data_IF_189219912255
#
_entry.id   IF_189219912255
#
_cell.length_a   1.000
_cell.length_b   1.000
_cell.length_c   1.000
_cell.angle_alpha   90.00
_cell.angle_beta   90.00
_cell.angle_gamma   90.00
#
_symmetry.space_group_name_H-M   'P 1'
#
loop_
_entity.id
_entity.type
_entity.pdbx_description
1 polymer ?
#
# COMPACT_ATOMS: atom_id res chain seq x y z
N UNK A 1 1.67 -5.06 19.84
CA UNK A 1 1.20 -6.50 19.46
C UNK A 1 2.12 -7.03 20.15
N UNK A 2 1.97 -8.03 21.00
CA UNK A 2 2.49 -9.45 21.39
C UNK A 2 3.56 -10.14 20.29
N UNK A 3 4.70 -10.18 20.47
CA UNK A 3 5.94 -10.75 19.63
C UNK A 3 5.67 -12.41 19.00
N UNK A 4 4.83 -12.81 19.83
CA UNK A 4 4.26 -14.34 19.48
C UNK A 4 3.12 -14.14 17.77
N UNK A 5 2.23 -12.75 18.14
CA UNK A 5 0.83 -13.23 17.12
C UNK A 5 1.72 -12.64 15.95
N UNK A 6 3.26 -11.47 16.07
CA UNK A 6 3.62 -11.31 14.37
C UNK A 6 4.09 -12.62 14.08
N UNK A 7 5.15 -13.60 14.68
CA UNK A 7 5.47 -14.66 13.96
C UNK A 7 4.15 -15.62 13.45
N UNK A 8 3.50 -16.06 13.81
CA UNK A 8 2.00 -16.06 13.69
C UNK A 8 2.17 -15.76 12.22
N UNK A 9 1.36 -14.89 12.01
CA UNK A 9 1.10 -13.88 10.42
C UNK A 9 2.39 -14.09 10.02
N UNK A 10 3.48 -14.16 9.63
CA UNK A 10 4.96 -14.55 8.85
C UNK A 10 4.49 -15.64 8.88
N UNK A 11 4.14 -16.78 9.41
CA UNK A 11 4.55 -18.31 8.46
C UNK A 11 3.25 -18.53 8.14
N UNK A 12 2.35 -17.75 8.22
CA UNK A 12 0.76 -17.81 7.84
C UNK A 12 0.96 -16.88 6.50
N UNK A 13 1.64 -16.11 6.18
CA UNK A 13 1.87 -15.04 5.12
C UNK A 13 2.94 -16.44 4.10
N UNK A 14 3.68 -16.64 4.71
CA UNK A 14 4.91 -17.87 4.05
C UNK A 14 4.21 -18.69 3.53
N UNK A 15 2.95 -19.53 3.96
CA UNK A 15 2.09 -20.31 3.55
C UNK A 15 1.50 -19.75 2.50
N UNK A 16 0.75 -18.85 2.39
CA UNK A 16 0.42 -17.88 1.57
C UNK A 16 0.69 -17.95 0.30
N UNK A 17 2.06 -17.54 0.40
CA UNK A 17 2.76 -17.06 -0.88
C UNK A 17 3.39 -18.78 -1.19
N UNK A 18 3.82 -19.51 -1.17
CA UNK A 18 4.28 -21.23 -1.18
C UNK A 18 3.16 -21.71 -1.96
N UNK A 19 1.65 -21.86 -1.46
CA UNK A 19 0.44 -22.22 -1.65
C UNK A 19 0.01 -21.48 -3.11
N UNK A 20 0.64 -20.15 -3.30
CA UNK A 20 0.03 -19.31 -4.32
C UNK A 20 1.16 -19.72 -5.79
N UNK A 21 2.53 -20.09 -5.28
CA UNK A 21 3.49 -20.15 -5.96
C UNK A 21 3.47 -21.99 -7.04
N UNK A 22 2.47 -22.76 -5.75
CA UNK A 22 2.19 -24.03 -6.46
C UNK A 22 0.71 -24.06 -7.10
N UNK A 23 -0.44 -23.59 -6.83
CA UNK A 23 -1.35 -23.20 -7.70
C UNK A 23 -1.19 -22.09 -9.15
N UNK A 24 0.15 -21.48 -9.33
CA UNK A 24 0.47 -20.37 -9.84
C UNK A 24 -0.03 -21.62 -11.64
N UNK A 25 -1.04 -21.42 -12.58
CA UNK A 25 -1.49 -21.98 -13.23
C UNK A 25 -0.22 -21.73 -14.73
N UNK A 26 0.72 -21.30 -14.38
CA UNK A 26 1.32 -20.16 -15.50
C UNK A 26 3.07 -21.05 -15.03
N UNK A 27 3.61 -21.74 -16.40
CA UNK A 27 4.73 -22.11 -16.96
C UNK A 27 6.11 -21.31 -16.63
N UNK A 28 6.86 -21.97 -15.86
CA UNK A 28 7.71 -20.91 -14.99
C UNK A 28 8.30 -20.32 -16.37
N UNK A 29 8.48 -21.52 -17.69
CA UNK A 29 9.68 -20.84 -18.82
C UNK A 29 8.89 -19.93 -19.51
N UNK A 30 7.54 -19.52 -19.24
CA UNK A 30 6.83 -18.81 -20.13
C UNK A 30 7.52 -17.07 -19.44
N UNK A 31 7.20 -17.24 -17.71
CA UNK A 31 7.13 -16.31 -16.93
C UNK A 31 8.87 -15.98 -17.23
N UNK A 32 9.95 -16.56 -17.33
CA UNK A 32 11.40 -16.06 -17.32
C UNK A 32 11.22 -15.84 -19.02
N UNK A 33 10.63 -16.26 -19.93
CA UNK A 33 10.97 -15.46 -21.26
C UNK A 33 10.07 -13.97 -21.46
N UNK A 34 9.14 -13.82 -20.88
CA UNK A 34 8.41 -12.65 -20.74
C UNK A 34 9.65 -11.67 -19.50
N UNK A 35 9.60 -12.24 -18.44
CA UNK A 35 10.79 -11.19 -17.91
C UNK A 35 11.61 -10.44 -18.67
N UNK A 36 12.62 -11.75 -19.55
CA UNK A 36 13.41 -11.28 -20.62
C UNK A 36 13.44 -10.09 -21.37
N UNK A 37 12.26 -10.44 -22.40
CA UNK A 37 11.08 -9.66 -23.32
C UNK A 37 10.64 -8.35 -22.19
N UNK A 38 10.68 -8.16 -20.92
CA UNK A 38 10.42 -6.66 -20.86
C UNK A 38 11.51 -6.06 -20.14
N UNK A 39 12.90 -6.76 -19.83
CA UNK A 39 14.04 -6.15 -20.13
C UNK A 39 14.10 -5.05 -19.03
N UNK A 40 14.45 -3.94 -20.05
CA UNK A 40 14.55 -2.79 -20.12
C UNK A 40 13.40 -1.26 -19.19
N UNK A 41 12.15 -2.23 -19.67
CA UNK A 41 10.80 -1.75 -19.62
C UNK A 41 10.55 -2.28 -17.84
N UNK A 42 11.13 -3.14 -17.36
CA UNK A 42 10.80 -3.61 -15.72
C UNK A 42 11.41 -2.54 -14.49
N UNK A 43 12.11 -1.73 -14.85
CA UNK A 43 13.18 -0.77 -13.84
C UNK A 43 12.21 0.13 -14.30
N UNK A 44 11.98 1.07 -15.32
CA UNK A 44 10.75 1.44 -15.51
C UNK A 44 9.71 1.80 -14.96
N UNK A 45 8.71 0.76 -15.01
CA UNK A 45 7.77 0.41 -14.27
C UNK A 45 7.63 0.73 -12.43
N UNK A 46 8.93 -0.09 -12.71
CA UNK A 46 9.43 0.21 -10.72
C UNK A 46 9.25 1.71 -10.41
N UNK A 47 10.38 2.20 -11.29
CA UNK A 47 10.72 3.46 -10.99
C UNK A 47 9.19 4.24 -10.68
N UNK A 48 8.15 4.43 -11.43
CA UNK A 48 6.85 4.34 -11.86
C UNK A 48 6.58 4.76 -10.60
N UNK A 49 6.10 3.36 -10.06
CA UNK A 49 5.55 2.33 -8.54
C UNK A 49 6.22 3.42 -7.84
N UNK A 50 7.37 3.63 -7.40
CA UNK A 50 8.09 4.17 -6.77
C UNK A 50 8.02 5.83 -6.14
N UNK A 51 7.87 6.64 -7.60
CA UNK A 51 6.67 8.09 -7.19
C UNK A 51 5.53 7.81 -6.91
N UNK A 52 4.97 6.74 -7.54
CA UNK A 52 2.93 6.73 -7.23
C UNK A 52 3.18 6.25 -5.57
N UNK A 53 3.84 5.63 -4.77
CA UNK A 53 4.06 5.71 -3.32
C UNK A 53 5.06 6.53 -2.40
N UNK A 54 5.50 7.54 -3.32
CA UNK A 54 6.18 9.22 -2.63
C UNK A 54 5.26 9.72 -2.75
N UNK A 55 4.30 10.07 -3.80
CA UNK A 55 3.41 10.95 -3.71
C UNK A 55 1.67 10.27 -3.01
N UNK A 56 1.61 9.47 -2.67
CA UNK A 56 1.13 8.76 -2.02
C UNK A 56 1.11 9.64 -0.28
N UNK A 57 2.58 8.81 -0.02
CA UNK A 57 2.87 9.05 1.36
C UNK A 57 2.89 10.49 1.45
N UNK A 58 3.50 11.17 0.48
CA UNK A 58 3.42 12.65 0.70
C UNK A 58 1.80 13.32 1.01
N UNK A 59 1.05 12.72 0.49
CA UNK A 59 -0.90 13.06 0.53
C UNK A 59 -0.98 12.70 1.96
N UNK A 60 -0.78 11.88 2.45
CA UNK A 60 -1.08 11.31 3.44
C UNK A 60 -0.35 11.94 4.74
N UNK A 61 0.86 12.40 4.32
CA UNK A 61 1.97 13.20 5.22
C UNK A 61 1.02 14.96 5.65
N UNK A 62 0.57 15.10 4.27
CA UNK A 62 0.49 16.70 4.61
C UNK A 62 -1.20 16.73 5.85
N UNK A 63 -2.22 15.65 5.22
CA UNK A 63 -3.16 15.23 5.84
C UNK A 63 -2.47 15.04 8.11
N UNK A 64 -1.90 14.54 8.12
CA UNK A 64 -0.96 13.93 9.15
C UNK A 64 -0.32 14.91 10.30
N UNK A 65 -0.07 16.30 9.28
CA UNK A 65 0.20 17.28 9.70
C UNK A 65 -0.77 18.37 10.35
N UNK A 66 -1.50 18.57 8.73
CA UNK A 66 -3.08 19.71 9.21
C UNK A 66 -2.76 20.92 9.74
N UNK A 67 -1.46 21.10 9.13
CA UNK A 67 -1.48 22.70 9.63
C UNK A 67 0.11 22.72 10.97
N UNK A 68 -0.04 21.72 11.60
CA UNK A 68 1.22 21.67 12.71
C UNK A 68 2.45 21.17 12.21
N UNK A 69 3.31 21.10 13.60
CA UNK A 69 4.11 19.86 13.21
C UNK A 69 3.82 18.60 13.87
N UNK A 70 3.93 17.92 13.06
CA UNK A 70 3.31 15.95 13.68
C UNK A 70 4.72 15.30 14.55
N UNK A 71 4.34 14.93 14.98
CA UNK A 71 5.62 13.95 15.69
C UNK A 71 6.05 12.84 14.86
N UNK A 72 5.35 12.46 13.89
CA UNK A 72 5.74 11.10 12.97
C UNK A 72 6.17 11.78 11.93
N UNK A 73 7.60 11.31 11.65
CA UNK A 73 8.31 11.52 10.43
C UNK A 73 7.86 11.24 8.80
N UNK A 74 8.61 11.89 8.09
CA UNK A 74 8.04 11.31 6.65
C UNK A 74 8.24 9.68 6.38
N UNK A 75 9.21 9.85 6.63
CA UNK A 75 9.89 8.28 6.62
C UNK A 75 9.30 7.19 7.26
N UNK A 76 8.98 7.69 8.43
CA UNK A 76 7.57 6.34 8.77
C UNK A 76 6.18 6.71 8.01
N UNK A 77 5.58 7.46 7.90
CA UNK A 77 4.44 7.89 7.00
C UNK A 77 4.73 7.19 5.79
N UNK A 78 6.08 6.99 4.71
CA UNK A 78 6.45 6.13 3.56
C UNK A 78 6.31 4.65 4.28
N UNK A 79 7.07 4.63 4.82
CA UNK A 79 6.98 2.97 5.23
C UNK A 79 5.72 2.34 5.49
N UNK A 80 4.93 3.05 6.27
CA UNK A 80 3.30 3.03 6.81
C UNK A 80 2.53 2.48 5.33
N UNK A 81 2.61 3.68 4.68
CA UNK A 81 2.16 3.77 3.38
C UNK A 81 2.51 2.43 2.38
N UNK A 82 3.90 1.76 1.97
CA UNK A 82 4.11 1.19 1.23
C UNK A 82 3.85 -0.03 2.05
N UNK A 83 3.86 -0.65 3.26
CA UNK A 83 3.50 -1.48 3.66
C UNK A 83 1.85 -1.90 4.47
N UNK A 84 0.88 -0.60 4.30
CA UNK A 84 0.01 -0.37 3.92
C UNK A 84 -0.69 -0.78 2.46
N UNK A 85 -0.30 -0.80 1.24
CA UNK A 85 -0.39 -1.43 0.45
C UNK A 85 0.04 -2.92 0.05
N UNK A 86 0.88 -2.95 0.39
CA UNK A 86 1.42 -4.74 0.62
C UNK A 86 0.46 -5.57 1.16
N UNK A 87 0.38 -4.81 2.31
CA UNK A 87 -0.94 -5.75 2.86
C UNK A 87 -2.36 -5.44 1.93
N UNK A 88 -2.77 -4.96 1.63
CA UNK A 88 -4.00 -4.60 0.38
C UNK A 88 -3.74 -5.88 -0.49
N UNK A 89 -2.33 -5.41 -1.11
CA UNK A 89 -2.57 -6.27 -2.00
C UNK A 89 -2.78 -7.86 -1.76
N UNK A 90 -2.18 -8.60 -0.37
CA UNK A 90 -1.98 -9.63 -0.53
C UNK A 90 -3.31 -10.41 0.35
N UNK A 91 -4.15 -9.34 0.88
CA UNK A 91 -5.22 -10.00 1.60
C UNK A 91 -5.91 -9.99 0.33
N UNK A 92 -7.07 -11.42 0.32
CA UNK A 92 -8.14 -11.45 -0.62
C UNK A 92 -9.55 -10.85 -0.20
N UNK A 93 -9.74 -10.08 0.56
CA UNK A 93 -10.78 -9.29 1.14
C UNK A 93 -11.03 -8.09 1.32
N UNK A 94 -10.67 -7.09 0.12
CA UNK A 94 -11.68 -6.21 -0.44
C UNK A 94 -10.64 -4.95 -0.15
N UNK A 95 -9.54 -4.43 -0.51
CA UNK A 95 -8.77 -3.62 0.52
C UNK A 95 -8.78 -3.32 1.64
N UNK A 96 -9.25 -4.09 2.66
CA UNK A 96 -9.11 -3.50 4.02
C UNK A 96 -8.30 -3.84 4.90
N UNK A 97 -7.39 -5.22 4.94
CA UNK A 97 -6.25 -4.83 5.34
C UNK A 97 -4.84 -4.05 5.87
N UNK A 98 -5.25 -3.21 4.88
CA UNK A 98 -4.04 -1.93 4.74
C UNK A 98 -4.42 -0.45 5.79
N UNK A 99 -5.52 -0.50 5.63
CA UNK A 99 -5.88 0.69 6.51
C UNK A 99 -6.12 0.46 8.17
N UNK A 100 -6.57 -1.06 8.80
CA UNK A 100 -6.18 -1.10 9.99
C UNK A 100 -5.16 -0.76 10.61
N UNK A 101 -4.32 -1.79 9.70
CA UNK A 101 -2.84 -1.30 9.61
C UNK A 101 -1.97 -0.16 9.80
N UNK A 102 -2.20 0.64 8.97
CA UNK A 102 -2.05 1.83 9.41
C UNK A 102 -3.02 3.17 10.52
N UNK A 103 -3.55 2.82 10.49
CA UNK A 103 -4.49 3.73 12.06
C UNK A 103 -3.37 2.71 13.40
N UNK A 104 -3.46 1.34 13.33
CA UNK A 104 -3.02 0.83 14.84
C UNK A 104 -1.68 1.53 14.45
N UNK A 105 -0.56 1.15 13.68
CA UNK A 105 1.01 2.34 13.57
C UNK A 105 1.01 3.27 14.05
N UNK A 106 -0.16 4.45 13.53
CA UNK A 106 0.11 5.63 14.00
C UNK A 106 -0.40 5.81 15.34
N UNK A 107 -1.61 4.95 15.89
CA UNK A 107 -1.99 5.17 17.33
C UNK A 107 -1.40 5.44 18.59
N UNK A 108 0.07 4.26 18.26
CA UNK A 108 0.97 5.52 19.74
C UNK A 108 1.75 6.55 19.08
N UNK A 109 1.47 7.46 18.23
CA UNK A 109 1.98 8.64 17.90
C UNK A 109 1.19 9.56 17.89
N UNK A 110 -0.43 9.58 17.82
CA UNK A 110 -0.88 10.57 17.15
C UNK A 110 -2.49 10.56 18.33
N UNK A 111 -2.33 9.63 18.78
CA UNK A 111 -3.53 9.07 19.57
C UNK A 111 -4.63 8.44 18.59
N UNK A 112 -5.73 7.61 18.64
CA UNK A 112 -6.86 6.50 18.31
C UNK A 112 -7.17 7.39 17.34
N UNK A 113 -8.17 8.83 17.76
CA UNK A 113 -9.19 9.04 17.03
C UNK A 113 -8.07 10.19 15.89
N UNK A 114 -7.23 10.72 15.98
CA UNK A 114 -7.00 11.43 15.04
C UNK A 114 -6.14 10.43 13.86
N UNK A 115 -5.34 9.45 14.66
CA UNK A 115 -4.75 8.51 13.57
C UNK A 115 -6.23 7.91 12.83
N UNK A 116 -6.89 7.18 13.55
CA UNK A 116 -8.20 6.93 12.58
C UNK A 116 -8.95 8.21 11.62
N UNK A 117 -9.39 9.26 12.07
CA UNK A 117 -9.79 10.61 11.40
C UNK A 117 -8.38 10.81 10.08
N UNK A 118 -7.09 10.46 10.24
CA UNK A 118 -6.32 10.91 9.25
C UNK A 118 -6.17 10.24 7.95
N UNK A 119 -6.26 8.39 8.68
CA UNK A 119 -6.26 7.43 7.66
C UNK A 119 -7.69 7.47 6.83
N UNK A 120 -8.93 7.57 7.51
CA UNK A 120 -10.40 7.81 6.65
C UNK A 120 -10.51 8.82 5.61
N UNK A 121 -9.73 10.19 6.07
CA UNK A 121 -9.31 10.95 5.05
C UNK A 121 -8.84 10.89 4.13
N UNK A 122 -7.59 10.03 4.32
CA UNK A 122 -6.38 10.35 3.17
C UNK A 122 -7.31 9.07 2.22
N UNK A 123 -7.77 8.38 2.46
CA UNK A 123 -8.76 7.25 1.94
C UNK A 123 -9.95 7.34 1.07
N UNK A 124 -10.68 8.12 1.58
CA UNK A 124 -11.73 9.22 0.82
C UNK A 124 -11.68 10.13 0.01
N UNK A 125 -9.65 10.49 -0.22
CA UNK A 125 -9.38 11.57 -0.64
C UNK A 125 -9.32 11.09 -2.04
N UNK A 126 -8.23 9.83 -1.89
CA UNK A 126 -7.61 8.63 -2.58
C UNK A 126 -8.64 8.27 -3.72
N UNK A 127 -9.76 7.39 -3.17
CA UNK A 127 -10.82 7.06 -3.96
C UNK A 127 -11.18 8.28 -4.28
N UNK A 128 -11.84 9.48 -3.99
CA UNK A 128 -12.33 10.64 -5.04
C UNK A 128 -11.55 10.95 -6.08
N UNK A 129 -10.08 10.84 -5.65
CA UNK A 129 -9.69 11.64 -7.04
C UNK A 129 -9.52 10.21 -8.22
N UNK A 130 -9.45 9.20 -8.04
CA UNK A 130 -9.68 7.85 -8.59
C UNK A 130 -11.23 8.38 -9.69
N UNK A 131 -12.25 8.67 -8.39
CA UNK A 131 -13.64 9.04 -9.22
C UNK A 131 -13.54 10.01 -10.23
N UNK A 132 -12.69 11.46 -9.93
CA UNK A 132 -12.58 12.35 -10.67
C UNK A 132 -11.74 12.40 -12.07
N UNK A 133 -10.36 11.52 -12.12
CA UNK A 133 -9.87 11.05 -12.84
C UNK A 133 -10.52 10.09 -13.69
N UNK A 134 -11.40 9.22 -13.27
CA UNK A 134 -11.63 8.19 -14.15
C UNK A 134 -13.50 9.66 -15.16
N UNK A 135 -13.92 10.63 -14.26
CA UNK A 135 -14.85 11.38 -14.96
C UNK A 135 -14.14 12.14 -15.74
N UNK A 136 -13.20 12.69 -15.67
CA UNK A 136 -12.63 13.79 -16.30
C UNK A 136 -12.43 12.65 -18.09
N UNK A 137 -12.26 11.49 -17.36
CA UNK A 137 -11.56 10.93 -18.99
C UNK A 137 -12.83 10.26 -20.00
N UNK A 138 -13.51 10.72 -19.74
CA UNK A 138 -15.18 10.42 -20.52
C UNK A 138 -14.70 11.96 -21.16
N UNK A 139 -14.68 13.11 -20.91
CA UNK A 139 -14.47 14.19 -21.80
C UNK A 139 -13.21 13.93 -22.45
N UNK A 140 -11.93 13.46 -22.46
CA UNK A 140 -11.16 13.34 -23.09
C UNK A 140 -11.41 12.17 -24.65
N UNK A 141 -12.29 11.40 -24.73
CA UNK A 141 -12.67 10.48 -25.16
C UNK A 141 -14.09 11.34 -26.52
#
# INVERSE_FOLDING_TARGET
>A
MSSKFRNVFLVFGVLVVVIMLFSFDMKYDELWNNLKRAGGYLPLVLLLWLVIYFINALSWFVIIRGGKPSPVSFLRVYKFTVSGFALNYVTPVGLMGGEPYRIMELTPYLGVERATSSVILYVMMHIFSHFCFWLASVFLY
#
